data_IF_173549290112
#
_entry.id   IF_173549290112
#
_cell.length_a   1.000
_cell.length_b   1.000
_cell.length_c   1.000
_cell.angle_alpha   90.00
_cell.angle_beta   90.00
_cell.angle_gamma   90.00
#
_symmetry.space_group_name_H-M   'P 1'
#
loop_
_entity.id
_entity.type
_entity.pdbx_description
1 polymer ?
2 polymer ?
3 non-polymer ?
4 water ?
#
# COMPACT_ATOMS: atom_id res chain seq x y z
N UNK A 11 28.54 -24.80 -6.18
CA UNK A 11 27.75 -25.98 -5.87
C UNK A 11 26.58 -25.63 -4.97
N UNK A 12 25.97 -24.48 -5.24
CA UNK A 12 24.86 -23.97 -4.43
C UNK A 12 23.54 -24.34 -5.10
N UNK A 13 22.61 -24.85 -4.31
CA UNK A 13 21.30 -25.26 -4.81
C UNK A 13 20.34 -24.09 -4.76
N UNK A 14 19.88 -23.65 -5.94
CA UNK A 14 18.97 -22.51 -6.00
C UNK A 14 17.66 -22.81 -5.26
N UNK A 15 17.20 -24.06 -5.31
CA UNK A 15 15.90 -24.39 -4.76
C UNK A 15 15.91 -24.31 -3.23
N UNK A 16 16.92 -24.91 -2.60
CA UNK A 16 16.93 -25.01 -1.13
C UNK A 16 17.03 -23.63 -0.51
N UNK A 17 17.98 -22.81 -0.95
CA UNK A 17 18.16 -21.48 -0.37
C UNK A 17 16.84 -20.74 -0.28
N UNK A 18 16.11 -20.68 -1.39
CA UNK A 18 14.87 -19.90 -1.43
C UNK A 18 13.73 -20.59 -0.70
N UNK A 19 13.82 -21.90 -0.49
CA UNK A 19 12.82 -22.58 0.35
C UNK A 19 13.08 -22.27 1.82
N UNK A 20 14.34 -22.29 2.25
CA UNK A 20 14.65 -21.99 3.64
C UNK A 20 14.31 -20.55 3.96
N UNK A 21 14.70 -19.62 3.08
CA UNK A 21 14.42 -18.20 3.31
C UNK A 21 12.91 -17.98 3.44
N UNK A 22 12.14 -18.47 2.45
CA UNK A 22 10.69 -18.32 2.53
C UNK A 22 10.14 -18.98 3.78
N UNK A 23 10.62 -20.19 4.09
CA UNK A 23 10.11 -20.92 5.24
C UNK A 23 10.22 -20.10 6.52
N UNK A 24 11.40 -19.50 6.75
CA UNK A 24 11.59 -18.72 7.97
C UNK A 24 10.73 -17.46 7.95
N UNK A 25 10.71 -16.75 6.82
CA UNK A 25 9.88 -15.55 6.72
C UNK A 25 8.42 -15.86 7.03
N UNK A 26 7.87 -16.89 6.39
CA UNK A 26 6.52 -17.33 6.71
C UNK A 26 6.34 -17.52 8.21
N UNK A 27 7.33 -18.14 8.86
CA UNK A 27 7.27 -18.30 10.31
C UNK A 27 7.35 -16.96 11.02
N UNK A 28 8.07 -16.00 10.45
CA UNK A 28 8.20 -14.68 11.07
C UNK A 28 6.92 -13.88 10.92
N UNK A 29 6.17 -14.10 9.83
CA UNK A 29 4.90 -13.41 9.65
C UNK A 29 3.87 -13.86 10.68
N UNK A 30 3.80 -15.18 10.91
CA UNK A 30 2.86 -15.70 11.89
C UNK A 30 3.08 -15.06 13.25
N UNK A 31 4.34 -14.80 13.61
CA UNK A 31 4.62 -14.21 14.91
C UNK A 31 4.22 -12.74 14.95
N UNK A 32 4.27 -12.05 13.80
CA UNK A 32 3.73 -10.69 13.73
C UNK A 32 2.20 -10.71 13.81
N UNK A 33 1.57 -11.77 13.32
CA UNK A 33 0.12 -11.88 13.34
C UNK A 33 -0.40 -12.03 14.77
N UNK A 34 0.26 -12.86 15.58
CA UNK A 34 -0.14 -13.00 16.97
C UNK A 34 0.01 -11.71 17.76
N UNK A 35 0.75 -10.74 17.24
CA UNK A 35 0.84 -9.44 17.90
C UNK A 35 -0.36 -8.55 17.59
N UNK A 36 -1.19 -8.91 16.61
CA UNK A 36 -2.41 -8.17 16.33
C UNK A 36 -3.51 -8.62 17.27
N UNK A 37 -4.20 -7.67 17.88
CA UNK A 37 -5.21 -7.94 18.90
C UNK A 37 -6.60 -7.93 18.29
N UNK A 38 -7.58 -8.36 19.09
CA UNK A 38 -8.98 -8.39 18.65
C UNK A 38 -9.35 -7.14 17.87
N UNK A 39 -9.03 -5.97 18.43
CA UNK A 39 -9.30 -4.71 17.75
C UNK A 39 -8.58 -4.66 16.41
N UNK A 40 -7.26 -4.87 16.43
CA UNK A 40 -6.46 -4.77 15.20
C UNK A 40 -6.78 -5.89 14.22
N UNK A 41 -7.11 -7.08 14.72
CA UNK A 41 -7.45 -8.17 13.82
C UNK A 41 -8.71 -7.86 13.02
N UNK A 42 -9.68 -7.16 13.62
CA UNK A 42 -10.91 -6.87 12.89
C UNK A 42 -10.70 -5.70 11.93
N UNK A 43 -10.05 -4.63 12.37
CA UNK A 43 -9.66 -3.56 11.46
C UNK A 43 -8.98 -4.13 10.23
N UNK A 44 -8.02 -5.04 10.44
CA UNK A 44 -7.34 -5.71 9.33
C UNK A 44 -8.34 -6.31 8.35
N UNK A 45 -9.24 -7.16 8.85
CA UNK A 45 -10.19 -7.82 7.98
C UNK A 45 -11.08 -6.80 7.27
N UNK A 46 -11.51 -5.75 7.98
CA UNK A 46 -12.34 -4.73 7.36
C UNK A 46 -11.57 -3.96 6.30
N UNK A 47 -10.34 -3.54 6.62
CA UNK A 47 -9.50 -2.88 5.63
C UNK A 47 -9.21 -3.81 4.46
N UNK A 48 -8.99 -5.09 4.75
CA UNK A 48 -8.79 -6.07 3.68
C UNK A 48 -9.91 -5.99 2.65
N UNK A 49 -11.16 -6.06 3.10
CA UNK A 49 -12.28 -6.10 2.18
C UNK A 49 -12.37 -4.81 1.37
N UNK A 50 -12.21 -3.65 2.03
CA UNK A 50 -12.28 -2.39 1.31
C UNK A 50 -11.18 -2.29 0.26
N UNK A 51 -9.92 -2.51 0.66
CA UNK A 51 -8.80 -2.40 -0.27
C UNK A 51 -8.88 -3.42 -1.40
N UNK A 52 -9.56 -4.55 -1.19
CA UNK A 52 -9.75 -5.51 -2.28
C UNK A 52 -10.76 -4.99 -3.30
N UNK A 53 -11.93 -4.53 -2.83
CA UNK A 53 -12.94 -4.02 -3.74
C UNK A 53 -12.40 -2.84 -4.54
N UNK A 54 -11.59 -1.98 -3.90
CA UNK A 54 -10.92 -0.90 -4.62
C UNK A 54 -10.07 -1.45 -5.74
N UNK A 55 -9.50 -2.64 -5.56
CA UNK A 55 -8.46 -3.12 -6.46
C UNK A 55 -9.04 -3.58 -7.79
N UNK A 56 -10.28 -4.07 -7.81
CA UNK A 56 -10.86 -4.54 -9.07
C UNK A 56 -11.27 -3.37 -9.95
N UNK A 57 -12.08 -2.47 -9.40
CA UNK A 57 -12.58 -1.35 -10.18
C UNK A 57 -11.45 -0.41 -10.58
N UNK A 58 -10.53 -0.17 -9.65
CA UNK A 58 -9.45 0.79 -9.85
C UNK A 58 -8.12 0.11 -10.13
N UNK A 59 -8.12 -1.17 -10.48
CA UNK A 59 -6.97 -1.73 -11.19
C UNK A 59 -6.70 -0.92 -12.45
N UNK A 60 -7.67 -0.68 -13.34
CA UNK A 60 -7.48 0.31 -14.40
C UNK A 60 -6.87 1.61 -13.91
N UNK A 61 -7.40 2.15 -12.80
CA UNK A 61 -6.98 3.47 -12.33
C UNK A 61 -5.66 3.40 -11.57
N UNK A 62 -5.47 2.36 -10.74
CA UNK A 62 -4.26 2.28 -9.91
C UNK A 62 -3.04 1.92 -10.74
N UNK A 63 -3.21 1.15 -11.82
CA UNK A 63 -2.07 0.86 -12.70
C UNK A 63 -1.51 2.15 -13.28
N UNK A 64 -2.38 3.07 -13.70
CA UNK A 64 -1.92 4.34 -14.24
C UNK A 64 -1.03 5.08 -13.24
N UNK A 65 -1.40 5.02 -11.95
CA UNK A 65 -0.54 5.61 -10.92
C UNK A 65 0.77 4.84 -10.83
N UNK A 66 0.68 3.50 -10.83
CA UNK A 66 1.90 2.67 -10.86
C UNK A 66 2.75 2.96 -12.09
N UNK A 67 2.16 3.49 -13.15
CA UNK A 67 2.92 3.83 -14.35
C UNK A 67 3.59 5.19 -14.22
N UNK A 68 2.83 6.21 -13.85
CA UNK A 68 3.39 7.54 -13.61
C UNK A 68 4.58 7.43 -12.68
N UNK A 69 4.36 7.03 -11.43
CA UNK A 69 5.46 6.60 -10.59
C UNK A 69 6.13 5.44 -11.29
N UNK A 70 7.39 5.60 -11.71
CA UNK A 70 8.11 4.48 -12.29
C UNK A 70 8.38 3.43 -11.21
N UNK A 71 7.45 2.49 -11.03
CA UNK A 71 7.56 1.52 -9.94
C UNK A 71 8.55 0.41 -10.24
N UNK A 72 8.98 0.27 -11.49
CA UNK A 72 10.00 -0.70 -11.86
C UNK A 72 11.40 -0.25 -11.47
N UNK A 73 11.55 0.96 -10.93
CA UNK A 73 12.88 1.49 -10.64
C UNK A 73 13.51 0.79 -9.45
N UNK A 74 12.69 0.25 -8.55
CA UNK A 74 13.13 -0.69 -7.50
C UNK A 74 14.35 -0.19 -6.73
N UNK A 75 14.66 1.10 -6.78
CA UNK A 75 15.85 1.64 -6.13
C UNK A 75 15.46 2.74 -5.16
N UNK A 76 16.26 2.89 -4.10
CA UNK A 76 15.96 3.91 -3.09
C UNK A 76 15.83 5.29 -3.73
N UNK A 77 16.78 5.66 -4.60
CA UNK A 77 16.72 6.98 -5.22
C UNK A 77 15.34 7.25 -5.80
N UNK A 78 14.68 6.21 -6.32
CA UNK A 78 13.33 6.34 -6.84
C UNK A 78 12.28 6.00 -5.78
N UNK A 79 12.48 4.92 -5.03
CA UNK A 79 11.53 4.55 -3.99
C UNK A 79 11.41 5.67 -2.95
N UNK A 80 12.50 6.39 -2.69
CA UNK A 80 12.41 7.57 -1.84
C UNK A 80 11.50 8.61 -2.47
N UNK A 81 11.55 8.74 -3.80
CA UNK A 81 10.68 9.67 -4.49
C UNK A 81 9.23 9.18 -4.47
N UNK A 82 9.02 7.88 -4.62
CA UNK A 82 7.68 7.33 -4.52
C UNK A 82 7.07 7.63 -3.16
N UNK A 83 7.87 7.47 -2.10
CA UNK A 83 7.39 7.79 -0.76
C UNK A 83 7.03 9.27 -0.62
N UNK A 84 7.96 10.15 -0.99
CA UNK A 84 7.70 11.58 -0.93
C UNK A 84 6.41 11.94 -1.66
N UNK A 85 6.24 11.39 -2.87
CA UNK A 85 5.08 11.73 -3.67
C UNK A 85 3.80 11.21 -3.03
N UNK A 86 3.83 9.99 -2.48
CA UNK A 86 2.64 9.46 -1.83
C UNK A 86 2.34 10.26 -0.57
N UNK A 87 3.36 10.63 0.20
CA UNK A 87 3.13 11.46 1.39
C UNK A 87 2.58 12.83 0.98
N UNK A 88 3.13 13.40 -0.09
CA UNK A 88 2.63 14.69 -0.57
C UNK A 88 1.15 14.62 -0.91
N UNK A 89 0.71 13.50 -1.50
CA UNK A 89 -0.71 13.35 -1.81
C UNK A 89 -1.55 13.27 -0.54
N UNK A 90 -1.04 12.59 0.50
CA UNK A 90 -1.76 12.54 1.77
C UNK A 90 -1.83 13.93 2.41
N UNK A 91 -0.71 14.66 2.41
CA UNK A 91 -0.71 15.99 3.01
C UNK A 91 -1.71 16.90 2.30
N UNK A 92 -1.86 16.73 0.99
CA UNK A 92 -2.87 17.48 0.25
C UNK A 92 -4.12 16.63 0.04
N UNK A 94 -6.35 13.78 2.16
CA UNK A 94 -6.09 12.88 3.29
C UNK A 94 -7.39 12.29 3.85
N UNK A 95 -8.50 12.49 3.16
CA UNK A 95 -9.76 11.91 3.60
C UNK A 95 -9.65 10.39 3.59
N UNK A 96 -10.52 9.70 4.34
CA UNK A 96 -10.43 8.23 4.40
C UNK A 96 -10.38 7.54 3.05
N UNK A 97 -11.21 7.98 2.09
CA UNK A 97 -11.25 7.30 0.79
C UNK A 97 -9.87 7.25 0.15
N UNK A 98 -9.17 8.37 0.10
CA UNK A 98 -7.83 8.39 -0.47
C UNK A 98 -6.92 7.43 0.28
N UNK A 99 -7.02 7.40 1.61
CA UNK A 99 -6.15 6.54 2.40
C UNK A 99 -6.31 5.08 1.99
N UNK A 100 -7.55 4.58 1.98
CA UNK A 100 -7.78 3.22 1.52
C UNK A 100 -7.24 3.02 0.11
N UNK A 101 -7.21 4.07 -0.70
CA UNK A 101 -6.67 3.96 -2.05
C UNK A 101 -5.15 3.89 -2.03
N UNK A 102 -4.49 4.63 -1.12
CA UNK A 102 -3.03 4.53 -1.03
C UNK A 102 -2.62 3.12 -0.64
N UNK A 103 -3.33 2.52 0.33
CA UNK A 103 -3.02 1.16 0.74
C UNK A 103 -3.11 0.22 -0.47
N UNK A 104 -4.18 0.33 -1.23
CA UNK A 104 -4.34 -0.52 -2.41
C UNK A 104 -3.20 -0.29 -3.39
N UNK A 105 -2.86 0.98 -3.66
CA UNK A 105 -1.74 1.29 -4.53
C UNK A 105 -0.50 0.53 -4.11
N UNK A 106 -0.14 0.61 -2.83
CA UNK A 106 1.04 -0.08 -2.34
C UNK A 106 0.89 -1.59 -2.52
N UNK A 107 -0.30 -2.12 -2.23
CA UNK A 107 -0.51 -3.54 -2.49
C UNK A 107 -0.27 -3.86 -3.96
N UNK A 108 -0.65 -2.96 -4.86
CA UNK A 108 -0.43 -3.22 -6.28
C UNK A 108 1.04 -3.06 -6.66
N UNK A 109 1.77 -2.16 -6.00
CA UNK A 109 3.21 -2.10 -6.18
C UNK A 109 3.85 -3.40 -5.71
N UNK A 110 3.35 -3.95 -4.61
CA UNK A 110 3.86 -5.22 -4.10
C UNK A 110 3.56 -6.34 -5.09
N UNK A 111 2.33 -6.38 -5.60
CA UNK A 111 1.96 -7.39 -6.59
C UNK A 111 2.90 -7.35 -7.79
N UNK A 112 3.26 -6.16 -8.26
CA UNK A 112 4.08 -6.04 -9.45
C UNK A 112 5.54 -6.38 -9.15
N UNK A 113 6.10 -5.81 -8.08
CA UNK A 113 7.49 -6.01 -7.74
C UNK A 113 7.70 -7.13 -6.72
N UNK A 114 6.71 -8.01 -6.54
CA UNK A 114 6.84 -9.08 -5.56
C UNK A 114 7.80 -10.18 -5.96
N UNK A 115 8.06 -10.33 -7.26
CA UNK A 115 8.98 -11.37 -7.72
C UNK A 115 10.44 -10.93 -7.59
N UNK A 116 10.70 -9.62 -7.64
CA UNK A 116 12.07 -9.13 -7.52
C UNK A 116 12.63 -9.39 -6.13
N UNK A 117 11.79 -9.70 -5.16
CA UNK A 117 12.23 -9.99 -3.81
C UNK A 117 12.02 -8.83 -2.86
N UNK A 118 12.18 -9.15 -1.57
CA UNK A 118 12.07 -8.15 -0.53
C UNK A 118 13.30 -7.27 -0.51
N UNK A 119 13.09 -5.95 -0.56
CA UNK A 119 14.18 -4.98 -0.50
C UNK A 119 13.92 -4.00 0.65
N UNK A 120 15.00 -3.39 1.13
CA UNK A 120 14.95 -2.60 2.36
C UNK A 120 14.19 -1.31 2.14
N UNK A 121 14.49 -0.52 1.09
CA UNK A 121 13.76 0.75 0.92
C UNK A 121 12.24 0.62 1.00
N UNK A 122 11.65 -0.33 0.27
CA UNK A 122 10.20 -0.49 0.32
C UNK A 122 9.69 -0.61 1.75
N UNK A 123 10.38 -1.38 2.58
CA UNK A 123 9.99 -1.47 3.98
C UNK A 123 9.94 -0.09 4.61
N UNK A 124 11.02 0.68 4.46
CA UNK A 124 11.02 2.05 4.95
C UNK A 124 9.86 2.83 4.37
N UNK A 125 9.47 2.54 3.13
CA UNK A 125 8.32 3.20 2.53
C UNK A 125 7.03 2.70 3.17
N UNK A 126 6.85 1.39 3.26
CA UNK A 126 5.61 0.83 3.79
C UNK A 126 5.38 1.32 5.22
N UNK A 127 6.44 1.43 6.00
CA UNK A 127 6.30 1.87 7.38
C UNK A 127 5.98 3.35 7.45
N UNK A 128 6.75 4.18 6.74
CA UNK A 128 6.55 5.62 6.79
C UNK A 128 5.21 6.04 6.23
N UNK A 129 4.70 5.33 5.23
CA UNK A 129 3.37 5.63 4.70
C UNK A 129 2.30 5.09 5.63
N UNK A 130 2.42 3.83 6.03
CA UNK A 130 1.53 3.30 7.06
C UNK A 130 1.47 4.24 8.25
N UNK A 131 2.61 4.84 8.61
CA UNK A 131 2.65 5.76 9.74
C UNK A 131 1.82 7.01 9.47
N UNK A 132 2.07 7.68 8.34
CA UNK A 132 1.34 8.90 8.03
C UNK A 132 -0.16 8.65 7.94
N UNK A 133 -0.56 7.47 7.45
CA UNK A 133 -1.98 7.17 7.35
C UNK A 133 -2.60 7.12 8.75
N UNK A 134 -1.84 6.61 9.73
CA UNK A 134 -2.37 6.51 11.08
C UNK A 134 -2.72 7.87 11.66
N UNK A 135 -2.16 8.95 11.12
CA UNK A 135 -2.47 10.29 11.60
C UNK A 135 -3.98 10.52 11.59
N UNK A 136 -4.49 11.08 12.68
CA UNK A 136 -5.90 11.43 12.77
C UNK A 136 -6.76 10.26 12.29
N UNK A 137 -6.49 9.10 12.88
CA UNK A 137 -7.21 7.88 12.52
C UNK A 137 -8.71 8.05 12.67
N UNK A 138 -9.14 8.94 13.55
CA UNK A 138 -10.54 9.05 13.94
C UNK A 138 -11.46 9.06 12.72
N UNK A 139 -11.19 9.95 11.76
CA UNK A 139 -12.04 10.06 10.58
C UNK A 139 -12.06 8.77 9.78
N UNK A 140 -10.98 7.99 9.84
CA UNK A 140 -10.91 6.75 9.06
C UNK A 140 -11.66 5.62 9.75
N UNK A 141 -11.48 5.48 11.07
CA UNK A 141 -12.15 4.41 11.80
C UNK A 141 -13.64 4.41 11.47
N UNK A 142 -14.26 5.60 11.48
CA UNK A 142 -15.68 5.71 11.18
C UNK A 142 -15.99 5.14 9.79
N UNK A 143 -15.16 5.49 8.80
CA UNK A 143 -15.44 5.07 7.43
C UNK A 143 -15.59 3.56 7.33
N UNK A 144 -14.65 2.80 7.88
CA UNK A 144 -14.67 1.36 7.72
C UNK A 144 -15.70 0.71 8.63
N UNK A 145 -16.14 1.40 9.68
CA UNK A 145 -17.09 0.83 10.63
C UNK A 145 -18.52 1.30 10.43
N UNK A 146 -18.78 2.21 9.50
CA UNK A 146 -20.13 2.43 9.01
C UNK A 146 -20.48 1.50 7.85
N UNK A 147 -19.61 0.54 7.53
CA UNK A 147 -20.01 -0.56 6.65
C UNK A 147 -21.24 -1.28 7.20
N UNK A 148 -21.20 -1.64 8.49
CA UNK A 148 -22.32 -2.28 9.16
C UNK A 148 -22.32 -1.95 10.65
N UNK B 1 9.49 18.28 -15.03
CA UNK B 1 9.11 16.94 -14.62
C UNK B 1 7.99 16.97 -13.59
N UNK B 2 7.35 18.13 -13.42
CA UNK B 2 6.28 18.27 -12.44
C UNK B 2 4.97 17.68 -12.93
N UNK B 3 4.78 17.58 -14.25
CA UNK B 3 3.52 17.07 -14.79
C UNK B 3 3.20 15.67 -14.26
N UNK B 4 4.12 14.71 -14.26
CA UNK B 4 3.83 13.42 -13.61
C UNK B 4 3.40 13.56 -12.16
N UNK B 5 3.94 14.54 -11.43
CA UNK B 5 3.56 14.71 -10.03
C UNK B 5 2.10 15.11 -9.90
N UNK B 6 1.63 15.98 -10.80
CA UNK B 6 0.27 16.48 -10.72
C UNK B 6 -0.73 15.35 -10.98
N UNK B 7 -0.56 14.66 -12.11
CA UNK B 7 -1.55 13.66 -12.51
C UNK B 7 -1.70 12.57 -11.47
N UNK B 8 -0.66 12.27 -10.69
CA UNK B 8 -0.76 11.22 -9.67
C UNK B 8 -1.69 11.66 -8.55
N UNK B 9 -1.52 12.88 -8.06
CA UNK B 9 -2.44 13.42 -7.06
C UNK B 9 -3.82 13.64 -7.66
N UNK B 10 -3.88 14.05 -8.92
CA UNK B 10 -5.16 14.21 -9.60
C UNK B 10 -5.87 12.87 -9.76
N UNK B 11 -5.11 11.82 -10.09
CA UNK B 11 -5.73 10.52 -10.32
C UNK B 11 -6.17 9.88 -9.01
N UNK B 12 -5.48 10.18 -7.90
CA UNK B 12 -5.92 9.70 -6.61
C UNK B 12 -7.15 10.45 -6.13
N UNK B 13 -7.28 11.72 -6.52
CA UNK B 13 -8.44 12.51 -6.10
C UNK B 13 -9.74 11.96 -6.70
N UNK B 14 -9.67 11.38 -7.90
CA UNK B 14 -10.87 10.79 -8.49
C UNK B 14 -11.28 9.52 -7.74
N UNK B 15 -10.31 8.66 -7.41
CA UNK B 15 -10.65 7.39 -6.76
C UNK B 15 -11.35 7.63 -5.44
N UNK B 16 -10.86 8.59 -4.66
CA UNK B 16 -11.50 8.92 -3.40
C UNK B 16 -12.89 9.51 -3.58
N UNK B 17 -13.09 10.31 -4.63
CA UNK B 17 -14.41 10.86 -4.90
C UNK B 17 -15.42 9.75 -5.17
N UNK B 18 -15.22 8.99 -6.25
CA UNK B 18 -16.10 7.87 -6.56
C UNK B 18 -16.35 7.01 -5.34
N UNK B 19 -15.34 6.85 -4.48
CA UNK B 19 -15.42 5.94 -3.35
C UNK B 19 -16.08 6.56 -2.13
N UNK B 20 -16.33 7.87 -2.13
CA UNK B 20 -17.02 8.49 -1.01
C UNK B 20 -18.53 8.33 -1.10
N UNK B 21 -19.07 8.29 -2.32
CA UNK B 21 -20.51 8.13 -2.49
C UNK B 21 -20.96 6.71 -2.16
N UNK B 22 -20.16 5.71 -2.54
CA UNK B 22 -20.49 4.32 -2.31
C UNK B 22 -19.73 3.77 -1.10
X LIG C 1 7.23 -10.10 8.45
#
# INVERSE_FOLDING_TARGET
GPLGSMENSCNFNNSIKNVIVFYINEKALIEEKKMLSCYENKLLNLIKEDCENIMLKYKPNLSYICSLLKVDDTSEENIKHIKDQIIESLENDNRPSVKLAIISLISMIVEMNGYKGKNIPMSFLIEDIALKISENSEDLINFINIKNKQKS
DMRPEIWIAQELRRIGDEFNAYYARR
NA NA
#
